data_IF_516614438836
#
_entry.id   IF_516614438836
#
_cell.length_a   1.000
_cell.length_b   1.000
_cell.length_c   1.000
_cell.angle_alpha   90.00
_cell.angle_beta   90.00
_cell.angle_gamma   90.00
#
_symmetry.space_group_name_H-M   'P 1'
#
loop_
_entity.id
_entity.type
_entity.pdbx_description
1 polymer ?
#
# COMPACT_ATOMS: atom_id res chain seq x y z
N UNK A 1 19.25 -19.03 -14.24
CA UNK A 1 17.77 -17.92 -14.78
C UNK A 1 16.88 -18.94 -15.60
N UNK A 2 15.43 -18.82 -14.99
CA UNK A 2 14.49 -18.74 -16.15
C UNK A 2 14.09 -17.37 -16.74
N UNK A 3 14.45 -17.44 -17.60
CA UNK A 3 14.50 -16.02 -18.76
C UNK A 3 12.67 -16.34 -19.14
N UNK A 4 12.04 -15.32 -18.68
CA UNK A 4 10.44 -14.75 -19.10
C UNK A 4 10.38 -14.91 -20.32
N UNK A 5 9.71 -15.44 -20.55
CA UNK A 5 9.13 -15.84 -22.25
C UNK A 5 8.61 -14.39 -22.46
N UNK A 6 8.98 -13.96 -23.75
CA UNK A 6 8.66 -12.60 -24.01
C UNK A 6 7.27 -13.12 -25.67
N UNK A 7 6.02 -12.30 -25.05
CA UNK A 7 5.32 -12.14 -26.14
C UNK A 7 6.00 -11.52 -27.56
N UNK A 8 4.85 -12.06 -28.40
CA UNK A 8 4.96 -11.02 -29.39
C UNK A 8 4.45 -9.54 -29.37
N UNK A 9 3.56 -8.80 -28.48
CA UNK A 9 3.34 -7.74 -28.11
C UNK A 9 4.18 -7.31 -27.25
N UNK A 10 5.00 -7.80 -26.53
CA UNK A 10 6.56 -7.12 -26.03
C UNK A 10 7.09 -6.35 -27.03
N UNK A 11 7.32 -7.15 -28.35
CA UNK A 11 8.69 -6.50 -29.15
C UNK A 11 8.10 -5.40 -29.80
N UNK A 12 6.28 -5.72 -30.51
CA UNK A 12 5.81 -4.93 -31.21
C UNK A 12 5.65 -3.21 -30.24
N UNK A 13 5.56 -3.09 -29.18
CA UNK A 13 5.82 -1.43 -29.03
C UNK A 13 6.74 -0.88 -28.93
N UNK A 14 8.03 -1.94 -28.95
CA UNK A 14 9.19 -1.33 -29.51
C UNK A 14 9.05 -0.53 -30.78
N UNK A 15 9.00 -1.62 -31.83
CA UNK A 15 8.71 -1.25 -33.45
C UNK A 15 7.56 -0.33 -33.55
N UNK A 16 6.67 0.03 -33.32
CA UNK A 16 5.87 0.89 -33.43
C UNK A 16 6.13 2.48 -33.04
N UNK A 17 6.97 2.37 -31.99
CA UNK A 17 7.69 3.57 -31.34
C UNK A 17 9.10 4.14 -32.41
N UNK A 18 10.05 3.33 -32.82
CA UNK A 18 10.64 3.77 -34.13
C UNK A 18 11.79 4.24 -33.35
N UNK A 19 11.82 4.53 -31.94
CA UNK A 19 13.24 4.75 -31.43
C UNK A 19 14.42 3.81 -30.80
N UNK A 20 13.73 2.57 -30.92
CA UNK A 20 15.32 1.57 -30.27
C UNK A 20 15.81 1.11 -31.66
N UNK A 21 17.25 0.44 -32.08
CA UNK A 21 17.14 -0.41 -32.70
C UNK A 21 17.30 -1.67 -32.25
N UNK A 22 17.86 -2.57 -33.21
CA UNK A 22 17.69 -4.12 -32.72
C UNK A 22 18.07 -4.58 -31.82
N UNK A 23 19.39 -3.85 -31.37
CA UNK A 23 20.40 -4.27 -30.40
C UNK A 23 19.91 -3.87 -29.38
N UNK A 24 19.40 -2.26 -29.09
CA UNK A 24 18.79 -1.64 -27.63
C UNK A 24 17.89 -2.67 -27.43
N UNK A 25 16.59 -2.93 -28.66
CA UNK A 25 15.48 -3.78 -27.89
C UNK A 25 16.50 -4.92 -27.45
N UNK A 26 16.70 -5.81 -28.04
CA UNK A 26 17.49 -6.99 -27.71
C UNK A 26 17.94 -6.83 -25.92
N UNK A 27 18.54 -5.97 -25.85
CA UNK A 27 19.06 -5.57 -24.50
C UNK A 27 17.82 -5.20 -23.49
N UNK A 28 17.03 -4.57 -23.74
CA UNK A 28 16.08 -4.13 -22.87
C UNK A 28 14.82 -5.42 -22.68
N UNK A 29 14.52 -5.91 -23.96
CA UNK A 29 14.02 -7.24 -23.48
C UNK A 29 14.84 -8.61 -23.08
N UNK A 30 16.19 -8.36 -22.61
CA UNK A 30 16.31 -9.57 -22.61
C UNK A 30 16.99 -11.01 -22.84
N UNK A 31 16.84 -10.50 -24.35
CA UNK A 31 16.60 -11.55 -25.74
C UNK A 31 17.71 -11.19 -26.53
N UNK A 32 17.83 -12.36 -27.48
CA UNK A 32 18.70 -12.65 -28.75
C UNK A 32 18.75 -11.66 -29.64
N UNK A 33 19.32 -10.78 -30.50
CA UNK A 33 19.29 -9.66 -30.82
C UNK A 33 18.49 -10.54 -32.74
N UNK A 34 18.72 -11.63 -32.60
CA UNK A 34 18.52 -12.66 -33.63
C UNK A 34 17.08 -12.79 -33.93
N UNK A 35 16.31 -12.90 -32.53
CA UNK A 35 15.26 -13.35 -31.93
C UNK A 35 14.28 -11.84 -32.09
N UNK A 36 14.51 -10.82 -31.79
CA UNK A 36 14.41 -9.42 -32.13
C UNK A 36 14.17 -9.20 -33.87
N UNK A 37 15.23 -9.42 -34.49
CA UNK A 37 14.89 -9.40 -35.99
C UNK A 37 13.87 -10.54 -36.95
N UNK A 38 13.63 -11.89 -36.04
CA UNK A 38 12.69 -12.53 -36.77
C UNK A 38 11.10 -11.97 -36.34
N UNK A 39 11.16 -11.06 -35.02
CA UNK A 39 9.69 -11.00 -34.59
C UNK A 39 9.31 -9.35 -35.19
N UNK A 40 10.61 -8.45 -35.66
CA UNK A 40 10.44 -7.27 -36.67
C UNK A 40 9.78 -7.83 -38.02
N UNK A 41 10.43 -8.48 -38.94
CA UNK A 41 10.38 -9.39 -40.02
C UNK A 41 8.84 -10.20 -39.68
N UNK A 42 8.25 -10.46 -38.64
CA UNK A 42 6.85 -10.60 -38.34
C UNK A 42 5.86 -9.59 -38.45
N UNK A 43 6.13 -8.69 -37.89
CA UNK A 43 5.31 -7.18 -37.78
C UNK A 43 5.19 -6.49 -39.07
N UNK A 44 6.38 -6.67 -39.45
CA UNK A 44 6.26 -5.47 -40.82
C UNK A 44 5.59 -6.63 -42.56
N UNK A 45 5.59 -7.92 -42.02
CA UNK A 45 4.41 -8.80 -42.91
C UNK A 45 2.79 -8.36 -42.05
N UNK A 46 2.68 -8.27 -41.09
CA UNK A 46 1.64 -7.77 -40.15
C UNK A 46 0.99 -6.45 -40.35
N UNK A 47 1.94 -5.91 -40.61
CA UNK A 47 1.22 -4.09 -39.75
C UNK A 47 0.68 -3.61 -41.29
N UNK A 48 0.56 -4.20 -42.54
CA UNK A 48 -0.42 -3.37 -43.88
C UNK A 48 -1.92 -4.25 -43.55
N UNK A 49 -1.62 -5.70 -43.06
CA UNK A 49 -3.01 -6.30 -43.01
C UNK A 49 -4.24 -5.90 -42.12
N UNK A 50 -5.52 -5.09 -42.62
CA UNK A 50 -6.37 -4.79 -42.01
C UNK A 50 -7.05 -5.92 -40.82
N UNK A 51 -6.77 -6.90 -40.83
CA UNK A 51 -7.75 -8.07 -39.74
C UNK A 51 -6.68 -8.24 -38.77
N UNK A 52 -5.06 -7.82 -39.15
CA UNK A 52 -4.53 -8.26 -37.81
C UNK A 52 -5.06 -7.60 -36.76
N UNK A 53 -5.28 -6.26 -37.13
CA UNK A 53 -5.38 -5.51 -35.58
C UNK A 53 -7.21 -5.52 -34.90
N UNK A 54 -7.59 -6.34 -35.56
CA UNK A 54 -9.38 -6.79 -35.10
C UNK A 54 -9.43 -7.89 -34.60
N UNK A 55 -8.50 -8.80 -34.55
CA UNK A 55 -8.05 -10.16 -34.14
C UNK A 55 -7.34 -10.09 -32.92
N UNK A 56 -6.46 -9.48 -32.47
CA UNK A 56 -5.71 -9.80 -31.19
C UNK A 56 -5.83 -8.57 -30.23
N UNK A 57 -7.10 -7.82 -30.62
CA UNK A 57 -6.62 -6.05 -29.75
C UNK A 57 -8.31 -6.23 -29.49
N UNK A 58 -8.56 -7.16 -28.28
CA UNK A 58 -9.73 -6.52 -27.55
C UNK A 58 -9.05 -5.48 -26.55
N UNK A 59 -7.87 -4.56 -26.90
CA UNK A 59 -7.45 -3.73 -26.11
C UNK A 59 -8.63 -2.20 -26.00
N UNK A 60 -8.61 -2.18 -24.38
CA UNK A 60 -9.46 -1.01 -23.90
C UNK A 60 -8.19 0.11 -24.43
N UNK A 61 -8.17 0.80 -25.07
CA UNK A 61 -8.12 2.07 -25.09
C UNK A 61 -8.63 3.49 -24.83
N UNK A 62 -7.96 3.28 -23.29
CA UNK A 62 -8.49 4.80 -22.57
C UNK A 62 -7.92 5.97 -22.97
N UNK A 63 -7.83 6.73 -23.07
CA UNK A 63 -7.35 8.23 -23.34
C UNK A 63 -6.63 8.62 -22.15
N UNK A 64 -5.49 9.06 -22.35
CA UNK A 64 -4.54 9.59 -21.33
C UNK A 64 -5.40 10.94 -20.18
N UNK A 65 -6.41 11.54 -20.70
CA UNK A 65 -7.07 12.62 -19.98
C UNK A 65 -7.82 11.32 -18.58
N UNK A 66 -8.56 10.25 -19.37
CA UNK A 66 -9.45 9.64 -18.74
C UNK A 66 -8.45 8.94 -17.98
N UNK A 67 -7.58 8.39 -17.73
CA UNK A 67 -6.46 7.99 -16.98
C UNK A 67 -5.49 8.58 -15.97
N UNK A 68 -5.12 9.54 -16.64
CA UNK A 68 -5.25 10.94 -14.73
C UNK A 68 -6.05 11.28 -14.31
N UNK A 69 -7.45 11.28 -14.72
CA UNK A 69 -8.59 11.57 -13.50
C UNK A 69 -8.93 10.32 -13.33
N UNK A 70 -8.76 9.32 -13.71
CA UNK A 70 -8.92 7.76 -12.69
C UNK A 70 -7.49 7.73 -11.33
N UNK A 71 -6.57 8.38 -11.96
CA UNK A 71 -5.38 8.77 -10.44
C UNK A 71 -5.23 9.43 -9.80
N UNK A 72 -6.16 10.61 -9.99
CA UNK A 72 -6.34 11.61 -9.46
C UNK A 72 -7.39 11.52 -8.46
N UNK A 73 -8.41 11.02 -8.92
CA UNK A 73 -9.60 10.18 -8.39
C UNK A 73 -9.19 9.46 -7.02
N UNK A 74 -8.38 7.93 -7.00
CA UNK A 74 -7.82 7.43 -6.68
C UNK A 74 -6.89 8.39 -5.78
N UNK A 75 -6.03 8.68 -5.71
CA UNK A 75 -5.39 9.69 -4.88
C UNK A 75 -6.06 10.48 -3.98
N UNK A 76 -6.93 11.08 -4.33
CA UNK A 76 -7.81 11.92 -3.72
C UNK A 76 -8.49 10.61 -2.29
N UNK A 77 -9.44 10.22 -2.74
CA UNK A 77 -10.22 9.18 -2.14
C UNK A 77 -9.27 8.22 -1.14
N UNK A 78 -7.83 7.73 -1.72
CA UNK A 78 -6.40 7.43 -0.31
C UNK A 78 -6.46 8.00 0.52
N UNK A 79 -6.02 9.68 -0.03
CA UNK A 79 -5.91 10.97 1.05
C UNK A 79 -7.08 11.06 1.77
N UNK A 80 -7.82 10.75 1.80
CA UNK A 80 -9.46 10.82 2.52
C UNK A 80 -9.52 9.52 3.29
N UNK A 81 -9.16 8.61 2.81
CA UNK A 81 -9.77 6.99 3.63
C UNK A 81 -8.34 7.55 5.04
N UNK A 82 -6.53 7.87 4.57
CA UNK A 82 -6.07 7.99 5.35
C UNK A 82 -6.60 8.89 6.60
N UNK A 83 -6.63 10.17 6.14
CA UNK A 83 -7.08 11.39 6.92
C UNK A 83 -7.83 10.66 8.15
N UNK A 84 -9.68 9.53 7.61
CA UNK A 84 -10.09 9.37 8.38
C UNK A 84 -10.20 7.97 9.00
N UNK A 85 -8.92 7.68 9.16
CA UNK A 85 -8.07 6.13 9.70
C UNK A 85 -7.25 7.23 10.94
N UNK A 86 -6.97 8.49 10.67
CA UNK A 86 -6.21 8.67 11.62
C UNK A 86 -7.02 9.67 12.88
N UNK A 87 -8.14 10.41 12.19
CA UNK A 87 -9.12 10.54 13.17
C UNK A 87 -9.77 9.44 13.89
N UNK A 88 -10.30 8.31 13.48
CA UNK A 88 -10.46 7.04 14.17
C UNK A 88 -9.40 6.97 15.37
N UNK A 89 -8.21 7.09 15.07
CA UNK A 89 -7.09 6.60 16.03
C UNK A 89 -7.15 7.32 17.31
N UNK A 90 -7.17 8.66 16.82
CA UNK A 90 -7.05 9.88 17.97
C UNK A 90 -8.17 9.55 18.79
N UNK A 91 -9.60 9.32 17.99
CA UNK A 91 -10.84 9.60 18.89
C UNK A 91 -10.67 7.90 20.02
N UNK A 92 -10.41 6.77 19.84
CA UNK A 92 -9.73 5.58 20.09
C UNK A 92 -9.36 5.76 21.26
N UNK A 93 -7.83 6.81 20.88
CA UNK A 93 -7.54 7.53 22.13
C UNK A 93 -7.47 7.78 23.18
N UNK A 94 -8.43 9.41 22.85
CA UNK A 94 -9.34 9.52 23.90
C UNK A 94 -10.38 9.00 24.45
N UNK A 95 -10.93 7.88 24.21
CA UNK A 95 -12.20 7.46 24.65
C UNK A 95 -11.08 6.32 25.94
N UNK A 96 -9.95 6.00 25.19
CA UNK A 96 -9.09 4.77 26.52
C UNK A 96 -8.92 5.80 27.30
N UNK A 97 -7.88 6.82 27.11
CA UNK A 97 -7.71 8.04 28.20
C UNK A 97 -8.46 8.41 28.92
N UNK A 98 -9.93 8.83 28.71
CA UNK A 98 -10.75 9.16 29.32
C UNK A 98 -11.58 7.86 30.60
N UNK A 99 -11.59 6.76 29.94
CA UNK A 99 -11.59 5.21 30.59
C UNK A 99 -10.97 5.38 31.78
N UNK A 100 -9.52 5.22 31.04
CA UNK A 100 -8.50 4.97 32.00
C UNK A 100 -8.64 5.92 33.58
N UNK A 101 -8.89 7.50 32.89
CA UNK A 101 -9.07 8.03 33.98
C UNK A 101 -10.50 8.01 34.89
N UNK A 102 -11.36 7.98 34.28
CA UNK A 102 -12.51 7.78 35.37
C UNK A 102 -12.47 6.60 35.81
N UNK A 103 -12.06 5.38 35.76
CA UNK A 103 -11.83 3.85 36.41
C UNK A 103 -10.86 4.32 37.57
N UNK A 104 -9.66 5.21 37.29
CA UNK A 104 -8.52 5.41 38.00
C UNK A 104 -9.37 6.25 39.31
N UNK A 105 -9.96 7.38 39.30
CA UNK A 105 -10.93 8.21 40.07
C UNK A 105 -11.79 6.91 40.64
N UNK A 106 -12.62 5.92 39.53
CA UNK A 106 -13.27 5.26 40.72
C UNK A 106 -12.89 4.52 41.82
N UNK A 107 -11.82 3.64 41.20
CA UNK A 107 -11.07 2.72 42.27
C UNK A 107 -10.21 3.70 43.26
N UNK A 108 -9.67 5.21 43.30
CA UNK A 108 -9.18 5.80 44.22
C UNK A 108 -10.44 5.58 45.55
N UNK A 109 -12.03 5.96 44.75
CA UNK A 109 -13.37 6.47 45.58
C UNK A 109 -13.41 5.22 46.66
N UNK A 110 -13.49 3.85 45.75
CA UNK A 110 -13.68 2.45 46.87
C UNK A 110 -12.78 2.33 46.97
N UNK A 111 -11.58 2.27 46.96
CA UNK A 111 -10.44 1.65 48.05
C UNK A 111 -10.18 2.89 48.74
N UNK A 112 -10.90 4.02 49.20
CA UNK A 112 -10.03 4.94 49.81
C UNK A 112 -10.87 4.64 51.46
N UNK A 113 -11.77 4.17 51.89
CA UNK A 113 -11.01 3.42 53.22
C UNK A 113 -10.51 2.15 53.69
N UNK A 114 -10.36 1.38 52.92
CA UNK A 114 -9.08 0.55 52.99
C UNK A 114 -8.17 0.86 52.85
N UNK A 115 -7.48 1.88 52.43
CA UNK A 115 -6.50 2.56 52.61
C UNK A 115 -6.00 3.36 53.49
N UNK A 116 -7.31 4.35 54.07
CA UNK A 116 -6.78 4.52 55.59
C UNK A 116 -6.77 3.65 56.59
N UNK A 117 -7.31 2.79 56.21
CA UNK A 117 -7.44 1.09 57.21
C UNK A 117 -6.19 0.93 57.50
N UNK A 118 -5.33 0.57 56.22
CA UNK A 118 -4.06 -0.15 56.15
C UNK A 118 -3.18 0.75 56.58
N UNK A 119 -3.18 2.40 56.13
CA UNK A 119 -2.47 3.55 56.71
C UNK A 119 -2.43 3.10 58.35
N UNK A 120 -3.79 3.25 58.97
CA UNK A 120 -3.78 3.65 60.43
C UNK A 120 -3.05 2.31 61.02
N UNK A 121 -3.18 0.75 59.91
CA UNK A 121 -2.89 -0.87 60.90
C UNK A 121 -1.13 -0.25 61.02
N UNK A 122 -0.79 0.44 59.71
CA UNK A 122 0.96 0.25 59.38
C UNK A 122 1.38 1.60 60.19
N UNK A 123 0.85 2.31 60.88
CA UNK A 123 1.43 3.48 61.85
C UNK A 123 1.22 3.04 62.92
N UNK A 124 0.40 1.89 63.44
CA UNK A 124 -0.07 1.24 64.54
C UNK A 124 1.53 0.58 65.10
N UNK A 125 1.39 -0.48 63.97
CA UNK A 125 2.58 -1.50 63.95
C UNK A 125 4.04 -0.60 63.94
N UNK A 126 4.06 0.47 63.34
CA UNK A 126 5.63 0.87 63.38
C UNK A 126 5.73 1.59 65.09
N UNK A 127 4.86 2.30 65.49
CA UNK A 127 5.39 2.69 66.78
C UNK A 127 5.13 1.60 67.49
N UNK A 128 4.51 0.43 67.93
CA UNK A 128 4.62 -0.92 68.40
C UNK A 128 6.59 -1.65 68.37
N UNK A 129 7.03 -1.04 67.40
CA UNK A 129 8.27 -1.50 66.87
C UNK A 129 9.06 -0.51 67.39
N UNK A 130 8.98 0.73 67.96
CA UNK A 130 9.99 1.84 68.51
C UNK A 130 9.77 1.59 69.58
N UNK A 131 8.39 1.13 70.28
CA UNK A 131 8.65 0.88 72.25
C UNK A 131 8.85 -0.50 72.65
N UNK A 132 9.72 -1.07 71.38
CA UNK A 132 10.77 -2.15 72.41
C UNK A 132 12.33 -2.08 72.40
#
# INVERSE_FOLDING_TARGET
>A
MRRIKKTFDDYMIYFKEGRLNDAEIAKELGVSHVNVGKMRRKWESLKDDPHYYITNTSKLTISENTFNNMLARSFKIETQANRLKNQVEIEKNKIALTFLSSFNRYCQLELQDDDKKANRLHNDILQYKQDI
#
